data_IF_121021281843
#
_entry.id   IF_121021281843
#
_cell.length_a   1.000
_cell.length_b   1.000
_cell.length_c   1.000
_cell.angle_alpha   90.00
_cell.angle_beta   90.00
_cell.angle_gamma   90.00
#
_symmetry.space_group_name_H-M   'P 1'
#
loop_
_entity.id
_entity.type
_entity.pdbx_description
1 polymer ?
#
# COMPACT_ATOMS: atom_id res chain seq x y z
N UNK A 1 52.56 -6.39 23.31
CA UNK A 1 52.26 -4.98 23.63
C UNK A 1 50.66 -5.56 23.41
N UNK A 2 50.17 -6.07 24.74
CA UNK A 2 49.03 -6.38 24.75
C UNK A 2 48.29 -5.19 24.85
N UNK A 3 47.44 -5.08 23.75
CA UNK A 3 46.06 -3.91 23.46
C UNK A 3 45.08 -4.29 24.60
N UNK A 4 45.03 -4.13 25.61
CA UNK A 4 43.73 -4.24 26.40
C UNK A 4 42.78 -3.64 25.66
N UNK A 5 41.41 -4.69 25.19
CA UNK A 5 40.48 -4.39 24.12
C UNK A 5 39.64 -4.35 25.60
N UNK A 6 39.20 -2.96 25.92
CA UNK A 6 38.17 -2.91 26.82
C UNK A 6 36.66 -3.21 26.21
N UNK A 7 36.32 -4.29 26.64
CA UNK A 7 34.78 -4.07 26.04
C UNK A 7 33.56 -3.51 26.71
N UNK A 8 33.40 -2.73 26.43
CA UNK A 8 31.83 -1.65 27.10
C UNK A 8 30.27 -1.92 26.42
N UNK A 9 29.74 -2.02 27.38
CA UNK A 9 28.06 -3.01 27.24
C UNK A 9 27.36 -1.41 26.80
N UNK A 10 26.80 -2.12 25.63
CA UNK A 10 26.40 -0.55 25.09
C UNK A 10 24.54 -0.85 25.15
N UNK A 11 23.54 -0.32 25.29
CA UNK A 11 22.51 -0.78 24.99
C UNK A 11 21.99 -0.05 23.35
N UNK A 12 21.64 -0.94 23.05
CA UNK A 12 20.89 -1.12 22.04
C UNK A 12 19.65 -0.98 21.72
N UNK A 13 19.16 0.51 21.66
CA UNK A 13 17.77 0.85 21.81
C UNK A 13 16.90 0.98 20.35
N UNK A 14 16.92 -0.30 19.33
CA UNK A 14 15.93 -0.52 18.01
C UNK A 14 14.69 -0.74 18.32
N UNK A 15 13.24 0.30 17.71
CA UNK A 15 12.14 0.33 17.45
C UNK A 15 12.04 -1.41 16.28
N UNK A 16 11.14 -2.20 16.68
CA UNK A 16 10.81 -2.94 16.17
C UNK A 16 9.88 -2.50 14.81
N UNK A 17 8.81 -1.98 15.24
CA UNK A 17 7.99 -1.44 13.92
C UNK A 17 7.92 -0.19 13.87
N UNK A 18 8.01 0.25 12.42
CA UNK A 18 7.47 1.42 11.22
C UNK A 18 6.23 1.64 12.41
N UNK A 19 6.72 2.91 12.56
CA UNK A 19 5.36 3.85 12.84
C UNK A 19 4.85 3.39 14.86
N UNK A 20 6.08 2.80 15.53
CA UNK A 20 5.57 3.10 16.84
C UNK A 20 4.89 3.08 17.70
N UNK A 21 4.38 4.65 17.44
CA UNK A 21 3.80 5.29 18.63
C UNK A 21 2.03 4.92 17.82
N UNK A 22 1.62 4.71 16.03
CA UNK A 22 0.34 4.49 16.06
C UNK A 22 0.03 3.19 16.33
N UNK A 23 0.91 1.99 16.49
CA UNK A 23 0.18 1.13 16.95
C UNK A 23 -0.03 0.96 18.16
N UNK A 24 0.00 2.02 18.86
CA UNK A 24 -0.54 2.24 20.54
C UNK A 24 -1.97 3.50 20.33
N UNK A 25 -2.46 3.17 19.39
CA UNK A 25 -3.55 4.08 19.18
C UNK A 25 -5.04 3.22 19.52
N UNK A 26 -5.36 2.90 20.35
CA UNK A 26 -6.64 1.73 20.46
C UNK A 26 -7.91 2.39 20.65
N UNK A 27 -7.65 3.79 20.95
CA UNK A 27 -9.51 4.81 20.69
C UNK A 27 -9.67 4.63 19.19
N UNK A 28 -11.55 4.14 19.42
CA UNK A 28 -12.25 4.80 18.48
C UNK A 28 -12.03 5.98 17.46
N UNK A 29 -11.84 6.91 18.32
CA UNK A 29 -11.77 8.47 17.80
C UNK A 29 -10.67 8.59 17.26
N UNK A 30 -9.33 8.23 17.43
CA UNK A 30 -8.13 8.20 17.24
C UNK A 30 -7.49 7.65 15.77
N UNK A 31 -8.42 6.59 15.53
CA UNK A 31 -8.61 5.80 14.34
C UNK A 31 -9.16 6.37 13.37
N UNK A 32 -10.61 6.79 14.04
CA UNK A 32 -11.38 8.00 13.11
C UNK A 32 -10.29 8.99 12.61
N UNK A 33 -10.06 9.76 13.34
CA UNK A 33 -9.18 11.48 13.05
C UNK A 33 -8.09 10.62 11.86
N UNK A 34 -6.98 9.34 12.63
CA UNK A 34 -6.28 8.81 11.57
C UNK A 34 -6.77 8.99 10.09
N UNK A 35 -8.08 8.30 10.00
CA UNK A 35 -8.32 7.53 9.10
C UNK A 35 -8.89 8.77 8.12
N UNK A 36 -9.65 10.09 8.73
CA UNK A 36 -10.25 11.21 8.02
C UNK A 36 -8.70 11.75 7.20
N UNK A 37 -7.60 12.00 8.21
CA UNK A 37 -6.42 12.81 7.88
C UNK A 37 -6.05 12.17 6.40
N UNK A 38 -5.78 10.74 6.85
CA UNK A 38 -5.33 10.04 5.74
C UNK A 38 -6.06 10.03 3.96
N UNK A 39 -7.18 10.19 4.69
CA UNK A 39 -8.14 9.84 3.39
C UNK A 39 -8.11 11.48 2.66
N UNK A 40 -7.78 12.78 3.42
CA UNK A 40 -7.35 14.27 2.60
C UNK A 40 -6.16 13.94 1.79
N UNK A 41 -4.80 13.54 2.47
CA UNK A 41 -3.82 13.29 1.76
C UNK A 41 -3.60 12.43 0.61
N UNK A 42 -4.58 11.51 0.98
CA UNK A 42 -4.55 10.23 -0.12
C UNK A 42 -5.31 10.99 -1.19
N UNK A 43 -6.39 11.48 -1.24
CA UNK A 43 -7.73 12.40 -2.43
C UNK A 43 -6.49 13.38 -2.66
N UNK A 44 -5.69 14.44 -1.86
CA UNK A 44 -4.97 15.41 -2.96
C UNK A 44 -3.74 14.54 -3.77
N UNK A 45 -2.81 13.76 -2.99
CA UNK A 45 -1.83 13.48 -3.51
C UNK A 45 -2.38 12.31 -4.78
N UNK A 46 -3.77 11.86 -4.82
CA UNK A 46 -4.06 10.74 -5.79
C UNK A 46 -4.38 11.82 -7.36
N UNK A 47 -4.90 12.97 -7.06
CA UNK A 47 -5.01 14.09 -7.97
C UNK A 47 -4.00 14.67 -8.84
N UNK A 48 -2.86 14.96 -8.18
CA UNK A 48 -2.04 15.54 -8.32
C UNK A 48 -0.71 14.47 -9.27
N UNK A 49 -0.43 13.27 -8.87
CA UNK A 49 0.36 11.83 -9.05
C UNK A 49 -0.75 11.18 -9.89
N UNK A 50 -1.88 11.19 -9.53
CA UNK A 50 -2.30 10.15 -10.46
C UNK A 50 -3.34 11.08 -11.99
N UNK A 51 -4.55 11.46 -11.48
CA UNK A 51 -5.42 11.98 -12.35
C UNK A 51 -4.93 12.91 -13.11
N UNK A 52 -3.70 13.58 -12.88
CA UNK A 52 -3.39 14.91 -13.94
C UNK A 52 -1.88 14.14 -14.21
N UNK A 53 -1.36 12.82 -14.74
CA UNK A 53 -0.42 12.71 -14.95
C UNK A 53 -0.77 11.87 -15.94
N UNK A 54 -2.20 11.21 -15.96
CA UNK A 54 -2.53 10.03 -16.46
C UNK A 54 -1.61 8.83 -16.70
N UNK A 55 -1.33 8.48 -15.08
CA UNK A 55 -1.21 7.75 -14.60
C UNK A 55 -2.64 6.79 -14.23
N UNK A 56 -2.45 5.46 -14.06
CA UNK A 56 -3.21 4.81 -13.33
C UNK A 56 -3.43 4.42 -11.45
N UNK A 57 -4.36 4.41 -10.65
CA UNK A 57 -4.43 4.23 -9.41
C UNK A 57 -3.62 2.76 -9.23
N UNK A 58 -3.49 1.91 -8.34
CA UNK A 58 -3.51 1.26 -7.63
C UNK A 58 -4.68 -0.04 -7.38
N UNK A 59 -4.81 -1.40 -7.97
CA UNK A 59 -5.84 -2.29 -8.10
C UNK A 59 -7.35 -2.01 -8.44
N UNK A 60 -8.32 -1.93 -8.06
CA UNK A 60 -9.62 -1.10 -8.14
C UNK A 60 -9.74 0.50 -8.50
N UNK A 61 -8.77 1.28 -7.52
CA UNK A 61 -8.56 2.49 -8.40
C UNK A 61 -8.22 2.60 -9.97
N UNK A 62 -7.74 1.42 -10.67
CA UNK A 62 -6.99 1.93 -11.81
C UNK A 62 -8.36 1.39 -12.89
N UNK A 63 -9.26 0.25 -12.35
CA UNK A 63 -10.92 0.38 -13.26
C UNK A 63 -11.32 1.88 -13.04
N UNK A 64 -11.63 2.33 -11.76
CA UNK A 64 -12.16 2.67 -11.90
C UNK A 64 -12.03 4.40 -12.73
N UNK A 65 -10.50 4.48 -12.50
CA UNK A 65 -9.83 5.64 -13.42
C UNK A 65 -10.74 5.36 -15.29
N UNK A 66 -10.03 4.37 -15.46
CA UNK A 66 -10.56 3.79 -16.74
C UNK A 66 -11.58 3.70 -17.34
N UNK A 67 -12.97 3.58 -16.38
CA UNK A 67 -14.42 3.51 -16.92
C UNK A 67 -14.61 5.05 -16.92
N UNK A 68 -14.12 5.65 -15.83
CA UNK A 68 -13.99 7.76 -16.05
C UNK A 68 -13.75 7.77 -17.29
N UNK A 69 -12.56 7.61 -17.47
CA UNK A 69 -12.07 8.61 -19.11
C UNK A 69 -12.62 7.58 -20.09
N UNK A 70 -12.88 6.51 -20.23
CA UNK A 70 -13.82 5.78 -21.15
C UNK A 70 -15.27 6.49 -21.32
N UNK A 71 -15.54 6.47 -20.02
CA UNK A 71 -17.42 7.08 -20.57
C UNK A 71 -17.26 8.97 -20.87
N UNK A 72 -16.62 9.17 -20.10
CA UNK A 72 -15.80 10.91 -20.32
C UNK A 72 -15.83 11.06 -21.48
N UNK A 73 -14.92 10.14 -22.35
CA UNK A 73 -14.43 10.75 -23.34
C UNK A 73 -15.69 10.12 -24.63
N UNK A 74 -16.02 8.81 -24.51
CA UNK A 74 -16.75 8.60 -25.14
C UNK A 74 -18.57 9.65 -25.39
N UNK A 75 -18.62 10.09 -24.19
CA UNK A 75 -19.63 11.39 -24.19
C UNK A 75 -19.54 12.46 -24.80
N UNK A 76 -18.18 13.09 -24.62
CA UNK A 76 -18.09 13.72 -25.52
C UNK A 76 -18.31 14.14 -26.88
N UNK A 77 -17.63 12.64 -27.53
CA UNK A 77 -17.80 12.06 -29.28
C UNK A 77 -18.93 11.84 -29.15
N UNK A 78 -20.12 11.46 -28.28
CA UNK A 78 -21.24 11.69 -28.64
C UNK A 78 -22.12 12.91 -28.80
N UNK A 79 -21.39 13.67 -28.47
CA UNK A 79 -21.97 15.26 -28.58
C UNK A 79 -22.33 16.21 -27.27
N UNK A 80 -21.96 15.62 -26.06
CA UNK A 80 -22.01 16.15 -24.67
C UNK A 80 -20.87 17.33 -25.07
N UNK A 81 -21.48 18.36 -24.02
CA UNK A 81 -20.67 19.51 -23.83
C UNK A 81 -19.45 19.07 -23.20
N UNK A 82 -17.80 19.65 -23.10
CA UNK A 82 -16.73 19.89 -22.10
C UNK A 82 -17.10 19.46 -20.56
N UNK A 83 -18.28 20.55 -20.23
CA UNK A 83 -18.29 20.75 -18.94
C UNK A 83 -19.30 19.45 -18.26
N UNK A 84 -19.91 19.03 -18.75
CA UNK A 84 -20.94 17.56 -19.11
C UNK A 84 -20.10 16.56 -18.88
N UNK A 85 -18.73 16.15 -19.94
CA UNK A 85 -18.31 15.33 -20.42
C UNK A 85 -17.03 15.57 -18.86
N UNK A 86 -16.47 16.06 -18.40
CA UNK A 86 -15.91 16.36 -17.47
C UNK A 86 -16.22 16.06 -16.00
N UNK A 87 -17.96 16.45 -15.92
CA UNK A 87 -18.08 16.22 -14.66
C UNK A 87 -18.21 14.43 -14.26
N UNK A 88 -19.06 14.13 -15.90
CA UNK A 88 -19.13 12.61 -16.04
C UNK A 88 -17.58 11.74 -15.24
N UNK A 89 -16.73 11.96 -16.19
CA UNK A 89 -15.36 12.12 -15.68
C UNK A 89 -15.30 11.56 -14.33
N UNK A 90 -15.48 13.09 -13.75
CA UNK A 90 -14.91 13.12 -11.93
C UNK A 90 -15.88 12.58 -11.25
N UNK A 91 -17.17 12.50 -11.46
CA UNK A 91 -18.10 11.67 -10.64
C UNK A 91 -18.09 10.29 -11.12
N UNK A 92 -17.45 9.60 -12.38
CA UNK A 92 -17.51 8.31 -12.16
C UNK A 92 -15.84 7.74 -11.21
N UNK A 93 -14.71 8.41 -11.69
CA UNK A 93 -13.89 8.01 -10.92
C UNK A 93 -13.44 8.37 -10.16
N UNK A 94 -14.34 9.14 -9.10
CA UNK A 94 -14.48 8.48 -7.26
C UNK A 94 -15.88 7.82 -6.76
N UNK A 95 -16.65 7.81 -7.99
CA UNK A 95 -18.05 7.11 -7.44
C UNK A 95 -17.93 5.61 -7.81
N UNK A 96 -17.92 5.69 -8.97
CA UNK A 96 -17.34 3.77 -9.26
C UNK A 96 -16.27 2.75 -8.52
N UNK A 97 -15.26 4.02 -7.73
CA UNK A 97 -14.72 3.43 -6.55
C UNK A 97 -15.04 3.21 -5.63
N UNK A 98 -16.33 4.07 -4.94
CA UNK A 98 -17.18 3.23 -3.71
C UNK A 98 -17.82 2.18 -3.87
N UNK A 99 -18.71 2.55 -5.61
CA UNK A 99 -19.61 1.27 -5.90
C UNK A 99 -18.99 -0.15 -6.17
N UNK A 100 -17.69 -0.22 -6.56
CA UNK A 100 -16.56 -2.07 -6.40
C UNK A 100 -16.28 -2.18 -5.29
N UNK A 101 -15.93 -1.31 -4.03
CA UNK A 101 -15.56 -1.60 -3.05
C UNK A 101 -16.86 -1.94 -2.27
N UNK A 102 -18.53 -1.65 -2.37
CA UNK A 102 -19.15 -2.15 -2.03
C UNK A 102 -19.22 -3.74 -1.42
N UNK A 103 -18.84 -4.60 -2.32
CA UNK A 103 -19.04 -6.40 -2.55
C UNK A 103 -17.51 -6.47 -1.22
N UNK A 104 -16.93 -5.60 -1.58
CA UNK A 104 -15.40 -5.78 -0.93
C UNK A 104 -15.49 -5.68 0.87
N UNK A 105 -16.53 -4.36 0.99
CA UNK A 105 -16.76 -4.05 2.64
C UNK A 105 -17.05 -5.05 3.04
N UNK A 106 -18.42 -5.61 2.25
CA UNK A 106 -19.10 -6.38 2.94
C UNK A 106 -18.31 -8.02 3.21
N UNK A 107 -17.73 -8.39 2.04
CA UNK A 107 -16.93 -9.86 2.47
C UNK A 107 -15.90 -9.32 3.48
N UNK A 108 -15.08 -8.21 3.36
CA UNK A 108 -14.35 -7.62 4.70
C UNK A 108 -15.36 -7.74 6.24
N UNK A 109 -16.39 -7.56 6.52
CA UNK A 109 -17.34 -7.45 7.59
C UNK A 109 -17.51 -8.54 8.30
N UNK A 110 -17.88 -10.01 7.05
CA UNK A 110 -17.76 -11.28 7.32
C UNK A 110 -16.53 -12.39 7.46
N UNK A 111 -15.52 -11.73 6.69
CA UNK A 111 -14.17 -12.25 6.50
C UNK A 111 -13.13 -12.12 7.05
N UNK A 112 -12.81 -10.93 7.55
CA UNK A 112 -12.09 -10.36 8.04
C UNK A 112 -12.49 -9.79 9.90
N UNK A 113 -13.07 -8.56 9.89
CA UNK A 113 -13.61 -7.91 10.76
C UNK A 113 -14.35 -6.66 10.68
N UNK A 114 -15.54 -6.61 11.69
CA UNK A 114 -16.43 -5.57 11.40
C UNK A 114 -15.68 -4.20 11.32
N UNK A 115 -14.98 -4.29 12.50
CA UNK A 115 -14.19 -2.53 12.60
C UNK A 115 -13.32 -2.45 11.71
N UNK A 116 -12.61 -4.03 10.66
CA UNK A 116 -12.20 -3.32 9.53
C UNK A 116 -12.81 -2.96 8.52
N UNK A 117 -14.32 -3.49 8.13
CA UNK A 117 -14.92 -2.94 7.37
C UNK A 117 -15.48 -1.75 7.86
N UNK A 118 -15.80 -1.02 8.48
CA UNK A 118 -16.19 0.06 8.84
C UNK A 118 -15.08 0.43 8.74
N UNK A 119 -13.85 0.53 8.99
CA UNK A 119 -12.74 1.99 8.85
C UNK A 119 -12.59 2.10 7.13
N UNK A 120 -12.34 1.19 6.29
CA UNK A 120 -12.21 0.69 5.29
C UNK A 120 -12.99 1.29 4.55
N UNK A 121 -14.47 1.35 4.89
CA UNK A 121 -15.53 2.22 4.32
C UNK A 121 -15.34 3.59 4.54
N UNK A 122 -15.59 3.77 5.87
CA UNK A 122 -15.10 5.57 5.81
C UNK A 122 -13.79 6.17 5.19
N UNK A 123 -12.92 5.27 5.06
CA UNK A 123 -11.46 6.07 3.92
C UNK A 123 -12.04 6.05 2.81
N UNK A 124 -12.82 4.62 2.47
CA UNK A 124 -13.26 5.06 0.90
C UNK A 124 -14.15 6.17 0.57
N UNK A 125 -15.34 6.20 1.15
CA UNK A 125 -16.15 7.48 1.53
C UNK A 125 -15.85 8.77 1.57
N UNK A 126 -14.56 9.54 2.58
CA UNK A 126 -13.78 10.18 2.75
C UNK A 126 -12.62 10.63 1.45
N UNK A 127 -12.16 9.77 1.15
CA UNK A 127 -11.47 10.02 -0.06
C UNK A 127 -12.00 10.08 -1.04
N UNK A 128 -12.70 9.53 -1.46
CA UNK A 128 -13.80 10.00 -2.75
C UNK A 128 -14.88 11.45 -2.31
N UNK A 129 -14.57 11.26 -1.44
CA UNK A 129 -15.77 13.41 -1.01
C UNK A 129 -15.10 13.81 -1.46
N UNK A 130 -13.38 13.86 -0.78
CA UNK A 130 -12.11 14.66 -0.44
C UNK A 130 -11.92 14.88 -2.55
N UNK A 131 -11.89 13.48 -2.69
CA UNK A 131 -11.13 13.91 -4.40
C UNK A 131 -12.27 14.41 -5.42
N UNK A 132 -13.36 14.02 -4.89
CA UNK A 132 -14.74 14.84 -6.18
C UNK A 132 -14.24 16.64 -5.58
N UNK A 133 -14.29 16.84 -4.42
CA UNK A 133 -14.34 17.93 -3.53
C UNK A 133 -12.80 19.14 -4.47
N UNK A 134 -12.08 18.69 -4.51
CA UNK A 134 -10.96 19.11 -4.83
C UNK A 134 -10.56 18.44 -6.49
N UNK A 135 -11.08 18.00 -7.01
CA UNK A 135 -11.47 18.33 -8.41
C UNK A 135 -12.00 18.92 -8.83
N UNK A 136 -12.81 20.39 -8.28
CA UNK A 136 -13.37 20.96 -8.65
C UNK A 136 -12.97 22.06 -8.35
N UNK A 137 -11.81 21.84 -7.39
CA UNK A 137 -11.02 23.39 -7.45
C UNK A 137 -10.47 23.91 -8.90
N UNK A 138 -11.08 25.23 -9.28
CA UNK A 138 -10.32 25.62 -9.95
C UNK A 138 -9.01 25.48 -10.61
N UNK A 139 -8.61 25.12 -11.65
CA UNK A 139 -7.17 25.19 -12.13
C UNK A 139 -5.91 23.72 -11.70
N UNK A 140 -7.30 22.77 -10.96
CA UNK A 140 -7.30 21.62 -10.02
C UNK A 140 -6.14 20.65 -10.88
N UNK A 141 -6.60 20.98 -12.23
CA UNK A 141 -6.00 19.88 -13.63
C UNK A 141 -4.70 19.98 -13.75
N UNK A 142 -4.13 21.68 -13.74
CA UNK A 142 -2.56 21.47 -13.39
C UNK A 142 -2.11 21.49 -12.47
N UNK A 143 -2.35 21.17 -11.60
CA UNK A 143 -1.64 21.33 -10.14
C UNK A 143 -0.24 19.39 -10.35
N UNK A 144 0.38 20.49 -10.46
CA UNK A 144 1.92 19.48 -10.74
C UNK A 144 3.22 19.66 -10.04
N UNK A 145 3.96 18.87 -9.85
CA UNK A 145 5.01 18.70 -8.93
C UNK A 145 6.61 18.90 -9.94
N UNK A 146 6.42 17.97 -11.22
CA UNK A 146 7.60 17.71 -12.00
C UNK A 146 7.00 18.44 -13.62
N UNK A 147 5.89 19.49 -13.49
CA UNK A 147 6.01 19.90 -14.75
C UNK A 147 4.60 19.03 -15.10
N UNK A 148 4.36 19.11 -16.80
CA UNK A 148 3.36 18.71 -17.33
C UNK A 148 4.13 17.46 -18.04
N UNK A 149 3.47 16.22 -18.09
CA UNK A 149 3.86 15.42 -18.27
C UNK A 149 3.01 14.49 -19.48
N UNK A 150 1.85 14.80 -19.72
CA UNK A 150 0.68 14.34 -20.89
C UNK A 150 1.43 14.89 -22.25
N UNK A 151 0.66 14.02 -23.54
CA UNK A 151 1.14 14.86 -24.88
C UNK A 151 -0.17 15.79 -25.27
N UNK A 152 0.28 16.89 -24.80
CA UNK A 152 -0.37 18.29 -24.93
C UNK A 152 -2.09 18.14 -26.41
N UNK A 153 -1.15 17.48 -27.18
CA UNK A 153 -2.28 17.19 -28.30
C UNK A 153 -3.44 16.29 -28.00
N UNK A 154 -2.97 14.90 -27.77
CA UNK A 154 -3.79 14.14 -27.04
C UNK A 154 -5.28 15.03 -25.73
N UNK A 155 -4.24 15.45 -24.91
CA UNK A 155 -4.98 16.19 -23.98
C UNK A 155 -5.69 17.48 -24.28
N UNK A 156 -5.32 18.19 -24.99
CA UNK A 156 -6.03 19.49 -25.76
C UNK A 156 -7.38 18.78 -26.38
N UNK A 157 -7.59 17.81 -27.32
CA UNK A 157 -8.55 18.02 -27.90
C UNK A 157 -9.22 16.28 -27.33
N UNK A 158 -9.30 15.67 -26.45
CA UNK A 158 -9.60 15.44 -25.37
C UNK A 158 -10.42 16.11 -24.51
N UNK A 159 -9.95 17.38 -24.61
CA UNK A 159 -10.65 18.55 -23.74
C UNK A 159 -10.09 17.87 -21.80
N UNK A 160 -8.85 17.62 -21.98
CA UNK A 160 -8.35 16.88 -20.97
C UNK A 160 -8.91 15.70 -20.02
N UNK A 161 -9.68 14.72 -20.82
CA UNK A 161 -9.85 12.97 -20.66
C UNK A 161 -9.36 12.18 -21.21
N UNK A 162 -8.59 12.18 -21.86
CA UNK A 162 -7.40 11.67 -22.35
C UNK A 162 -6.04 12.10 -21.80
N UNK A 163 -5.52 11.85 -20.65
CA UNK A 163 -4.41 11.79 -20.37
C UNK A 163 -2.93 10.99 -20.49
N UNK A 164 -2.21 11.11 -21.30
CA UNK A 164 -1.35 10.01 -21.51
C UNK A 164 -0.19 10.11 -22.11
N UNK A 165 1.05 9.81 -21.81
CA UNK A 165 2.10 10.34 -22.69
C UNK A 165 2.70 9.06 -23.71
N UNK A 166 2.97 9.35 -24.79
CA UNK A 166 3.32 9.10 -25.88
C UNK A 166 4.74 8.65 -26.47
N UNK A 167 5.27 7.55 -27.11
CA UNK A 167 6.69 7.39 -27.65
C UNK A 167 6.97 7.96 -29.00
N UNK A 168 7.25 9.25 -29.00
CA UNK A 168 7.44 10.32 -29.23
C UNK A 168 8.55 11.11 -29.00
N UNK A 169 9.24 12.03 -29.96
CA UNK A 169 10.60 12.84 -29.68
C UNK A 169 9.54 14.26 -28.86
N UNK A 170 8.49 14.59 -28.91
CA UNK A 170 7.85 15.84 -28.39
C UNK A 170 8.03 15.17 -27.01
N UNK A 171 7.28 14.10 -26.63
CA UNK A 171 7.43 13.41 -25.06
C UNK A 171 8.68 13.15 -24.61
N UNK A 172 9.61 12.68 -25.38
CA UNK A 172 10.82 12.20 -24.51
C UNK A 172 11.32 13.07 -22.96
N UNK A 173 11.08 14.05 -22.90
CA UNK A 173 11.15 14.76 -21.56
C UNK A 173 10.61 14.38 -20.29
N UNK A 174 9.39 14.14 -21.35
CA UNK A 174 7.90 13.98 -19.59
C UNK A 174 8.42 12.30 -19.72
N UNK A 175 8.90 11.38 -19.92
CA UNK A 175 9.13 10.08 -19.95
C UNK A 175 9.73 9.71 -18.23
N UNK A 176 10.49 10.29 -18.05
CA UNK A 176 11.65 10.43 -16.81
C UNK A 176 10.63 10.86 -15.39
N UNK A 177 9.93 11.92 -15.58
CA UNK A 177 9.25 12.83 -14.43
C UNK A 177 8.12 11.81 -14.46
N UNK A 178 7.32 11.11 -15.52
CA UNK A 178 6.12 10.64 -15.26
C UNK A 178 6.17 9.28 -14.07
N UNK A 179 7.79 8.53 -14.93
CA UNK A 179 8.48 7.55 -13.84
C UNK A 179 8.26 8.18 -12.50
N UNK A 180 8.98 9.25 -11.90
CA UNK A 180 8.92 9.89 -10.67
C UNK A 180 7.64 9.91 -9.65
N UNK A 181 7.07 10.37 -10.73
CA UNK A 181 5.30 10.67 -10.51
C UNK A 181 4.97 9.01 -9.85
N UNK A 182 5.08 8.17 -10.76
CA UNK A 182 5.07 6.66 -10.12
C UNK A 182 5.42 6.17 -9.19
N UNK A 183 6.71 6.24 -8.82
CA UNK A 183 7.47 6.15 -7.71
C UNK A 183 7.06 6.45 -6.46
N UNK A 184 6.71 8.34 -6.73
CA UNK A 184 6.15 9.14 -5.15
C UNK A 184 5.07 8.43 -5.11
N UNK A 185 4.11 8.13 -6.04
CA UNK A 185 2.50 7.45 -5.50
C UNK A 185 2.64 6.21 -5.32
N UNK A 186 3.46 5.18 -5.71
CA UNK A 186 4.18 4.13 -4.98
C UNK A 186 3.97 4.20 -3.49
N UNK A 187 5.18 5.08 -2.97
CA UNK A 187 5.76 5.10 -1.61
C UNK A 187 4.51 5.92 -0.63
N UNK A 188 3.77 6.92 -1.55
CA UNK A 188 2.75 7.51 -0.89
C UNK A 188 1.69 6.23 -0.54
N UNK A 189 1.73 5.90 -1.56
CA UNK A 189 0.27 4.84 -1.61
C UNK A 189 0.97 3.35 -0.31
N UNK A 190 1.69 3.17 -0.58
CA UNK A 190 2.62 2.43 0.70
C UNK A 190 2.07 3.11 2.08
N UNK A 191 2.70 3.89 2.21
CA UNK A 191 2.89 4.67 3.49
C UNK A 191 1.25 4.45 4.08
N UNK A 192 0.28 5.48 3.58
CA UNK A 192 -1.23 5.42 3.21
C UNK A 192 -1.60 4.14 4.06
N UNK A 193 -1.14 3.08 3.08
CA UNK A 193 -1.97 1.34 3.40
C UNK A 193 -1.04 1.06 4.64
N UNK A 194 -0.05 1.15 4.65
CA UNK A 194 0.71 0.93 5.94
C UNK A 194 -0.06 1.46 6.96
N UNK A 195 -0.70 2.62 7.22
CA UNK A 195 -1.17 3.58 8.78
C UNK A 195 -2.19 3.16 8.74
N UNK A 196 -2.94 2.23 7.35
CA UNK A 196 -4.17 2.09 7.50
C UNK A 196 -4.02 0.80 8.13
N UNK A 197 -3.56 -0.35 7.67
CA UNK A 197 -3.65 -1.99 8.26
C UNK A 197 -3.30 -1.67 9.87
N UNK A 198 -1.77 -0.72 10.44
CA UNK A 198 -1.85 -0.45 11.20
C UNK A 198 -3.34 -0.40 12.22
N UNK A 199 -4.31 0.52 12.51
CA UNK A 199 -4.92 0.94 13.09
C UNK A 199 -6.38 0.24 12.45
N UNK A 200 -6.09 -0.92 11.60
CA UNK A 200 -6.97 -2.08 11.39
C UNK A 200 -7.94 -1.69 10.22
N UNK A 201 -7.64 -0.87 9.13
CA UNK A 201 -8.33 -0.37 8.11
C UNK A 201 -7.31 -0.91 6.69
N UNK A 202 -8.10 -0.57 5.94
CA UNK A 202 -7.81 -0.05 4.07
C UNK A 202 -8.07 0.52 3.46
N UNK A 203 -7.19 0.50 2.36
CA UNK A 203 -7.38 1.51 1.39
C UNK A 203 -8.65 1.27 0.57
N UNK A 204 -8.97 0.18 1.08
CA UNK A 204 -10.20 -0.34 0.05
C UNK A 204 -9.26 -1.37 -1.68
N UNK A 205 -10.55 -1.39 -2.09
CA UNK A 205 -9.98 -2.57 -3.53
C UNK A 205 -9.54 -3.58 -3.02
N UNK A 206 -8.36 -4.27 -4.20
CA UNK A 206 -8.24 -5.40 -3.74
C UNK A 206 -6.93 -5.38 -2.48
N UNK A 207 -6.41 -4.61 -1.73
CA UNK A 207 -5.73 -4.64 -0.49
C UNK A 207 -6.57 -5.23 0.66
N UNK A 208 -8.63 -5.30 0.89
CA UNK A 208 -8.85 -6.10 1.47
C UNK A 208 -9.11 -7.59 1.23
N UNK A 209 -8.95 -8.23 -0.29
CA UNK A 209 -8.73 -9.54 -0.28
C UNK A 209 -6.89 -9.81 -0.11
N UNK A 210 -6.04 -8.85 -0.32
CA UNK A 210 -4.29 -9.16 0.03
C UNK A 210 -4.65 -9.28 1.05
N UNK A 211 -5.13 -8.51 2.27
CA UNK A 211 -5.26 -8.74 4.21
C UNK A 211 -6.01 -10.12 4.19
N UNK A 212 -6.93 -10.64 3.87
CA UNK A 212 -7.53 -12.03 3.99
C UNK A 212 -6.50 -12.91 3.69
N UNK A 213 -6.03 -12.80 2.35
CA UNK A 213 -5.49 -14.18 1.95
C UNK A 213 -3.78 -14.00 2.74
N UNK A 214 -3.43 -13.33 3.19
CA UNK A 214 -2.46 -12.89 3.83
C UNK A 214 -2.34 -13.49 5.51
N UNK A 215 -3.71 -13.62 5.75
CA UNK A 215 -4.00 -13.94 7.18
C UNK A 215 -4.43 -15.41 6.65
N UNK A 216 -4.82 -15.90 5.65
CA UNK A 216 -5.13 -17.11 6.06
C UNK A 216 -4.02 -18.42 4.94
N UNK A 217 -3.12 -17.59 4.33
CA UNK A 217 -2.14 -18.27 3.87
C UNK A 217 -0.65 -18.22 4.67
N UNK A 218 -0.39 -17.23 5.37
CA UNK A 218 0.81 -16.65 6.34
C UNK A 218 1.66 -16.50 5.16
N UNK A 219 1.31 -15.56 3.94
CA UNK A 219 1.96 -15.07 3.28
C UNK A 219 2.65 -13.61 2.93
N UNK A 220 3.73 -13.16 2.70
CA UNK A 220 3.75 -11.66 2.39
C UNK A 220 2.84 -11.35 1.54
N UNK A 221 2.47 -9.66 2.09
CA UNK A 221 1.41 -9.16 1.29
C UNK A 221 1.81 -8.37 -0.09
N UNK A 222 3.07 -7.96 -0.32
CA UNK A 222 3.58 -7.99 -1.63
C UNK A 222 3.27 -8.33 -2.99
N UNK A 223 3.32 -9.89 -2.52
CA UNK A 223 2.91 -10.54 -4.02
C UNK A 223 1.84 -11.29 -4.20
N UNK A 224 0.42 -10.47 -3.38
CA UNK A 224 -0.44 -10.75 -3.91
C UNK A 224 -1.06 -9.41 -4.29
N UNK A 225 -0.24 -8.05 -3.31
CA UNK A 225 -0.64 -6.99 -4.65
C UNK A 225 -0.04 -6.93 -5.79
N UNK A 226 1.18 -7.55 -6.05
CA UNK A 226 1.70 -7.35 -7.38
C UNK A 226 0.87 -8.07 -8.70
N UNK A 227 0.14 -9.40 -7.78
CA UNK A 227 -0.77 -10.12 -9.10
C UNK A 227 -2.05 -8.83 -9.24
N UNK A 228 -2.76 -8.49 -8.09
CA UNK A 228 -4.24 -7.75 -8.26
C UNK A 228 -3.71 -6.22 -8.97
N UNK A 229 -3.01 -6.05 -8.78
CA UNK A 229 -2.90 -4.41 -9.25
C UNK A 229 -2.24 -4.62 -10.96
N UNK A 230 -1.27 -5.62 -11.09
CA UNK A 230 -0.89 -5.69 -12.96
C UNK A 230 -1.86 -5.80 -13.47
N UNK A 231 -3.04 -7.03 -13.25
CA UNK A 231 -4.46 -7.31 -13.98
C UNK A 231 -5.34 -6.00 -13.77
N UNK A 232 -5.09 -5.40 -12.74
CA UNK A 232 -5.77 -4.30 -12.78
C UNK A 232 -5.32 -2.62 -14.04
N UNK A 233 -3.87 -3.11 -13.82
CA UNK A 233 -3.33 -1.86 -14.49
C UNK A 233 -3.70 -2.29 -16.27
N UNK A 234 -3.41 -3.59 -16.68
CA UNK A 234 -3.85 -4.01 -17.91
C UNK A 234 -5.38 -3.89 -18.38
N UNK A 235 -6.17 -3.95 -17.73
CA UNK A 235 -7.72 -3.80 -17.38
C UNK A 235 -7.91 -2.33 -17.88
N UNK A 236 -7.15 -1.48 -17.07
CA UNK A 236 -7.67 -0.28 -16.70
C UNK A 236 -6.56 0.70 -18.07
N UNK A 237 -5.11 0.79 -18.00
CA UNK A 237 -4.89 0.70 -19.47
C UNK A 237 -5.58 0.31 -20.86
N UNK A 238 -5.96 -0.59 -20.69
CA UNK A 238 -6.87 -1.38 -22.32
C UNK A 238 -8.10 -0.26 -22.14
N UNK A 239 -8.91 -0.08 -21.17
CA UNK A 239 -10.14 0.92 -21.40
C UNK A 239 -10.04 1.97 -21.49
N UNK A 240 -9.28 2.57 -20.54
CA UNK A 240 -8.97 4.52 -20.00
C UNK A 240 -8.19 4.55 -20.87
N UNK A 241 -6.99 4.23 -21.59
CA UNK A 241 -5.88 4.95 -22.41
C UNK A 241 -5.76 4.35 -23.66
N UNK A 242 -5.80 3.15 -23.76
CA UNK A 242 -5.28 2.37 -25.27
C UNK A 242 -6.93 2.34 -26.01
N UNK A 243 -8.02 2.18 -25.90
CA UNK A 243 -8.77 2.54 -26.85
C UNK A 243 -9.66 4.03 -26.96
N UNK A 244 -9.20 5.24 -26.20
CA UNK A 244 -9.61 6.25 -26.55
C UNK A 244 -8.87 7.21 -27.07
N UNK A 245 -7.36 6.42 -26.86
CA UNK A 245 -6.29 6.90 -27.78
C UNK A 245 -6.42 6.57 -29.02
N UNK A 246 -6.15 5.15 -29.37
CA UNK A 246 -6.51 5.14 -31.02
C UNK A 246 -7.78 5.48 -31.53
N UNK A 247 -8.63 5.75 -31.05
CA UNK A 247 -9.97 6.18 -31.35
C UNK A 247 -9.55 7.82 -31.87
N UNK A 248 -8.97 8.45 -30.77
CA UNK A 248 -8.72 9.54 -31.73
C UNK A 248 -7.18 9.92 -32.14
N UNK A 249 -6.57 9.28 -32.28
CA UNK A 249 -5.54 9.08 -33.29
C UNK A 249 -6.47 8.56 -34.84
N UNK A 250 -7.14 7.81 -34.95
CA UNK A 250 -8.29 7.82 -36.10
C UNK A 250 -8.77 8.57 -36.86
N UNK A 251 -8.69 9.43 -35.99
CA UNK A 251 -10.01 11.00 -36.29
C UNK A 251 -9.33 11.90 -36.72
N UNK A 252 -7.89 12.07 -36.11
CA UNK A 252 -6.83 13.44 -36.58
C UNK A 252 -5.37 12.73 -37.04
N UNK A 253 -5.46 13.24 -38.37
CA UNK A 253 -4.25 12.88 -38.97
C UNK A 253 -3.20 13.03 -38.78
N UNK A 254 -3.24 14.42 -37.85
CA UNK A 254 -2.30 15.30 -37.25
C UNK A 254 -1.33 14.60 -36.53
N UNK A 255 -1.85 13.16 -35.94
CA UNK A 255 -0.83 12.20 -35.00
C UNK A 255 0.11 11.44 -35.79
N UNK A 256 -0.12 11.54 -36.90
CA UNK A 256 1.07 11.28 -38.25
C UNK A 256 2.80 10.86 -37.37
N UNK A 257 3.77 9.69 -37.07
CA UNK A 257 2.82 8.62 -37.87
C UNK A 257 2.51 7.62 -36.85
N UNK A 258 1.86 7.96 -35.83
CA UNK A 258 1.08 7.00 -35.10
C UNK A 258 -0.27 6.68 -35.97
N UNK A 259 -0.48 5.13 -35.62
CA UNK A 259 -1.18 4.12 -36.32
C UNK A 259 -2.26 4.13 -34.94
N UNK A 260 -3.72 4.34 -35.10
CA UNK A 260 -5.02 3.51 -34.40
C UNK A 260 -4.51 1.98 -34.09
N UNK A 261 -4.37 1.48 -32.97
CA UNK A 261 -4.29 0.31 -32.25
C UNK A 261 -2.83 -0.43 -32.55
N UNK A 262 -1.85 0.64 -32.50
CA UNK A 262 -0.28 0.06 -32.51
C UNK A 262 -0.29 -0.48 -31.17
N UNK A 263 0.26 -1.55 -30.89
CA UNK A 263 0.78 -2.06 -29.29
C UNK A 263 1.73 -1.09 -29.01
N UNK A 264 1.97 -0.06 -29.68
CA UNK A 264 2.76 0.86 -28.64
C UNK A 264 1.75 1.92 -28.00
N UNK A 265 0.81 1.71 -28.40
CA UNK A 265 -0.26 2.82 -27.79
C UNK A 265 -0.68 2.05 -26.17
N UNK A 266 -0.54 0.47 -26.31
CA UNK A 266 -0.70 -0.30 -25.01
C UNK A 266 0.52 -0.08 -24.53
N UNK A 267 1.49 -0.15 -24.93
CA UNK A 267 2.23 -0.13 -24.10
C UNK A 267 3.20 1.27 -23.96
N UNK A 268 2.26 2.27 -24.09
CA UNK A 268 3.02 3.43 -23.78
C UNK A 268 3.58 3.75 -22.24
N UNK A 269 3.99 5.20 -22.37
CA UNK A 269 4.98 5.27 -20.96
C UNK A 269 4.31 5.13 -19.84
N UNK A 270 2.85 5.95 -20.17
CA UNK A 270 2.29 5.58 -18.82
C UNK A 270 2.34 4.21 -17.75
N UNK A 271 1.78 3.17 -18.99
CA UNK A 271 1.98 1.73 -18.75
C UNK A 271 3.08 1.48 -18.23
N UNK A 272 4.26 1.67 -18.62
CA UNK A 272 5.69 1.53 -18.42
C UNK A 272 5.59 2.07 -16.64
N UNK A 273 5.80 3.71 -16.63
CA UNK A 273 5.51 3.74 -15.32
C UNK A 273 4.78 2.98 -14.32
N UNK A 274 3.67 2.61 -14.44
CA UNK A 274 2.69 1.99 -13.58
C UNK A 274 3.07 0.74 -13.76
N UNK A 275 3.81 0.33 -14.28
CA UNK A 275 4.53 -1.89 -13.80
C UNK A 275 5.57 -1.00 -12.90
N UNK A 276 6.41 -0.22 -12.79
CA UNK A 276 7.55 0.25 -12.25
C UNK A 276 6.63 0.43 -10.70
N UNK A 277 5.86 1.35 -10.92
CA UNK A 277 4.64 1.79 -9.47
C UNK A 277 4.52 0.54 -8.49
N UNK A 278 3.74 -0.17 -9.88
CA UNK A 278 3.21 -1.80 -8.88
C UNK A 278 4.43 -2.48 -8.11
N UNK A 279 5.74 -2.61 -8.76
CA UNK A 279 6.97 -3.07 -8.44
C UNK A 279 7.22 -2.23 -7.16
N UNK A 280 7.81 -1.18 -7.04
CA UNK A 280 7.85 -0.10 -5.95
C UNK A 280 6.60 -0.43 -5.30
N UNK A 281 5.68 -0.02 -5.14
CA UNK A 281 4.67 -0.21 -4.17
C UNK A 281 4.75 -1.72 -3.53
N UNK A 282 4.38 -2.62 -4.08
CA UNK A 282 4.83 -3.67 -3.44
C UNK A 282 6.03 -4.33 -2.36
N UNK A 283 7.52 -3.61 -3.03
CA UNK A 283 8.52 -3.69 -1.99
C UNK A 283 8.46 -2.85 -1.06
N UNK A 284 7.86 -1.49 -0.98
CA UNK A 284 7.82 -0.54 0.31
C UNK A 284 6.95 -0.99 0.95
N UNK A 285 5.43 -1.77 0.63
CA UNK A 285 4.34 -2.32 1.25
C UNK A 285 5.17 -3.30 2.66
N UNK A 286 5.78 -4.33 1.93
CA UNK A 286 6.69 -5.72 2.11
C UNK A 286 7.49 -5.02 3.62
N UNK A 287 8.19 -3.80 3.40
CA UNK A 287 9.40 -3.06 4.52
C UNK A 287 8.20 -2.15 5.24
N UNK A 288 7.16 -1.73 5.27
CA UNK A 288 6.50 -0.81 6.10
C UNK A 288 5.53 -1.38 7.25
N UNK A 289 4.67 -2.60 6.71
CA UNK A 289 4.08 -3.75 7.21
C UNK A 289 4.32 -5.02 6.90
N UNK A 290 5.55 -5.49 8.00
CA UNK A 290 5.94 -6.64 7.39
C UNK A 290 4.95 -7.65 8.05
N UNK A 291 3.90 -7.57 8.57
CA UNK A 291 3.13 -7.88 9.66
C UNK A 291 2.74 -9.79 9.69
N UNK A 292 2.78 -10.28 8.42
CA UNK A 292 2.65 -11.88 8.22
C UNK A 292 4.55 -12.72 8.27
N UNK A 293 5.21 -11.93 7.79
CA UNK A 293 6.89 -12.16 8.26
C UNK A 293 7.08 -13.24 9.60
N UNK A 294 7.24 -14.03 9.09
CA UNK A 294 8.01 -15.25 10.52
C UNK A 294 8.79 -14.77 11.38
N UNK A 295 9.08 -14.94 11.94
CA UNK A 295 10.38 -14.35 13.04
C UNK A 295 10.53 -15.47 14.22
N UNK A 296 12.02 -15.42 14.78
CA UNK A 296 12.24 -16.09 15.70
C UNK A 296 12.77 -15.05 16.49
N UNK A 297 12.44 -15.17 17.68
CA UNK A 297 12.72 -13.68 19.19
C UNK A 297 12.98 -14.70 19.93
N UNK A 298 14.39 -14.20 20.03
CA UNK A 298 14.71 -15.11 21.41
C UNK A 298 15.17 -13.93 22.48
N UNK A 299 15.57 -14.17 23.69
CA UNK A 299 15.51 -13.71 24.58
C UNK A 299 16.38 -14.24 26.02
N UNK A 300 17.39 -13.49 25.92
CA UNK A 300 18.43 -13.71 27.08
C UNK A 300 17.99 -12.94 28.52
N UNK A 301 18.25 -13.41 29.31
CA UNK A 301 17.58 -13.35 30.74
C UNK A 301 18.03 -14.11 31.75
N UNK A 302 17.98 -13.25 32.92
CA UNK A 302 18.06 -14.09 34.10
C UNK A 302 16.86 -14.61 34.69
N UNK A 303 15.99 -13.86 34.21
CA UNK A 303 14.36 -14.29 34.99
C UNK A 303 13.11 -14.38 33.74
N UNK A 304 13.48 -15.62 33.26
CA UNK A 304 13.05 -16.50 32.07
C UNK A 304 12.02 -17.05 32.36
N UNK A 305 11.86 -17.59 33.81
CA UNK A 305 10.53 -18.22 34.08
C UNK A 305 9.76 -17.46 33.96
N UNK A 306 9.81 -15.77 34.89
CA UNK A 306 9.33 -15.05 35.06
C UNK A 306 8.06 -14.26 34.17
N UNK A 307 9.59 -14.58 32.98
CA UNK A 307 9.22 -13.70 31.33
C UNK A 307 8.00 -14.98 30.87
N UNK A 308 8.47 -16.02 30.86
CA UNK A 308 7.51 -16.87 30.24
C UNK A 308 6.33 -17.16 30.87
N UNK A 309 5.51 -16.96 32.29
CA UNK A 309 4.22 -17.06 32.79
C UNK A 309 3.84 -16.02 32.92
N UNK A 310 4.53 -14.69 32.67
CA UNK A 310 3.94 -13.42 31.98
C UNK A 310 2.99 -13.80 30.77
N UNK A 311 4.41 -14.59 29.94
CA UNK A 311 3.55 -14.39 28.20
C UNK A 311 2.51 -15.48 28.16
N UNK A 312 2.36 -16.15 28.99
CA UNK A 312 1.64 -17.64 29.26
C UNK A 312 0.15 -17.00 30.16
N UNK A 313 0.18 -15.92 30.88
CA UNK A 313 -0.72 -14.90 31.38
C UNK A 313 -1.78 -14.30 30.15
N UNK A 314 -0.77 -13.82 29.71
CA UNK A 314 -1.25 -12.99 28.71
C UNK A 314 -2.55 -13.29 27.39
N UNK A 315 -3.89 -12.90 28.26
CA UNK A 315 -4.67 -13.78 27.06
C UNK A 315 -5.24 -13.65 25.76
N UNK A 316 -4.22 -12.38 25.33
CA UNK A 316 -5.13 -12.06 24.14
C UNK A 316 -4.12 -12.35 22.71
N UNK A 317 -2.54 -13.21 23.15
CA UNK A 317 -1.89 -13.81 22.19
C UNK A 317 -1.17 -15.14 22.97
N UNK A 318 -1.31 -16.39 22.41
CA UNK A 318 -0.72 -17.49 22.99
C UNK A 318 0.91 -17.54 21.82
N UNK A 319 1.56 -17.51 23.01
CA UNK A 319 2.98 -17.82 22.63
C UNK A 319 3.40 -19.23 22.76
N UNK A 320 3.86 -20.06 21.35
CA UNK A 320 5.08 -21.14 22.13
C UNK A 320 6.35 -20.64 22.28
N UNK A 321 6.36 -21.37 23.38
CA UNK A 321 8.11 -20.80 23.70
C UNK A 321 8.91 -21.85 23.89
N UNK A 322 10.21 -21.64 23.84
CA UNK A 322 10.87 -23.30 24.20
C UNK A 322 12.40 -21.91 25.10
N UNK A 323 12.57 -23.24 26.25
CA UNK A 323 13.65 -22.72 27.26
C UNK A 323 14.64 -23.22 26.37
N UNK A 324 15.71 -22.66 26.53
CA UNK A 324 17.40 -23.35 26.53
C UNK A 324 18.60 -23.05 27.48
N UNK A 325 19.29 -23.93 27.77
CA UNK A 325 20.23 -23.33 29.04
C UNK A 325 21.67 -23.03 27.75
N UNK A 326 22.12 -21.67 27.73
CA UNK A 326 23.36 -21.20 27.05
C UNK A 326 24.57 -21.10 27.79
N UNK A 327 25.41 -21.26 27.67
CA UNK A 327 27.10 -21.06 28.19
C UNK A 327 27.62 -19.69 27.87
N UNK A 328 28.00 -18.70 28.12
CA UNK A 328 28.52 -17.96 28.02
C UNK A 328 29.95 -18.09 27.25
N UNK A 329 30.24 -18.10 26.56
CA UNK A 329 31.82 -18.58 25.60
C UNK A 329 33.01 -17.70 25.70
N UNK A 330 32.83 -16.18 27.00
CA UNK A 330 34.06 -15.41 27.56
C UNK A 330 33.85 -15.81 28.99
N UNK A 331 32.49 -15.74 29.41
CA UNK A 331 32.10 -16.07 30.61
C UNK A 331 31.91 -16.97 31.44
N UNK A 332 31.93 -18.15 30.92
CA UNK A 332 31.79 -19.84 31.13
C UNK A 332 30.67 -19.72 32.25
N UNK A 333 29.68 -18.71 32.33
CA UNK A 333 28.47 -18.73 33.07
C UNK A 333 27.61 -19.27 32.31
N UNK A 334 26.63 -20.50 32.72
CA UNK A 334 25.49 -20.18 32.23
C UNK A 334 24.38 -19.45 32.38
N UNK A 335 23.53 -19.48 31.19
CA UNK A 335 22.41 -17.98 30.85
C UNK A 335 21.56 -19.03 30.44
N UNK A 336 20.23 -18.65 30.94
CA UNK A 336 18.90 -19.30 29.83
C UNK A 336 18.69 -18.24 28.96
N UNK A 337 17.88 -18.64 28.21
CA UNK A 337 17.33 -18.50 26.70
C UNK A 337 16.08 -18.61 26.49
N UNK A 338 15.29 -17.76 26.46
CA UNK A 338 13.77 -18.15 25.93
C UNK A 338 13.58 -17.95 24.70
N UNK A 339 12.62 -18.75 23.79
CA UNK A 339 12.84 -18.40 22.36
C UNK A 339 11.47 -19.04 21.71
N UNK A 340 10.88 -18.18 20.79
CA UNK A 340 9.38 -18.08 20.29
C UNK A 340 9.21 -18.38 18.60
N UNK A 341 8.86 -18.55 17.43
CA UNK A 341 8.62 -18.62 16.71
C UNK A 341 6.50 -17.39 16.43
N UNK A 342 7.18 -16.77 16.07
CA UNK A 342 5.85 -15.60 15.84
C UNK A 342 5.77 -14.94 14.61
N UNK A 343 4.65 -14.24 14.23
CA UNK A 343 4.52 -13.06 13.53
C UNK A 343 5.55 -11.84 14.17
N UNK A 344 6.14 -11.20 12.80
CA UNK A 344 6.71 -10.37 13.09
C UNK A 344 5.72 -9.01 14.10
N UNK A 345 4.24 -8.87 13.92
CA UNK A 345 3.33 -7.61 14.51
C UNK A 345 3.72 -8.35 16.10
N UNK A 346 3.18 -10.12 16.14
CA UNK A 346 3.28 -10.57 17.46
C UNK A 346 4.64 -10.63 18.33
N UNK A 347 5.84 -10.16 18.05
CA UNK A 347 7.24 -9.85 18.46
C UNK A 347 7.30 -8.73 19.10
N UNK A 348 6.58 -8.03 18.66
CA UNK A 348 6.67 -6.61 19.42
C UNK A 348 5.88 -6.74 20.36
N UNK A 349 4.10 -7.11 20.86
CA UNK A 349 3.73 -7.68 22.20
C UNK A 349 4.66 -8.43 22.59
N UNK A 350 4.99 -9.38 22.73
CA UNK A 350 6.13 -9.94 23.20
C UNK A 350 7.75 -9.50 23.72
N UNK A 351 8.08 -8.46 23.14
CA UNK A 351 8.90 -7.64 23.84
C UNK A 351 8.56 -6.87 24.74
N UNK A 352 7.19 -5.89 24.76
CA UNK A 352 6.88 -5.38 25.58
C UNK A 352 6.36 -6.14 26.49
N UNK A 353 5.82 -6.82 26.93
CA UNK A 353 6.04 -8.14 27.59
C UNK A 353 7.01 -7.94 28.67
N UNK A 354 8.44 -9.07 27.83
CA UNK A 354 9.72 -9.34 28.13
C UNK A 354 10.14 -7.60 29.00
N UNK A 355 10.16 -6.77 28.50
CA UNK A 355 10.16 -5.59 29.21
C UNK A 355 10.04 -4.78 30.15
N UNK A 356 8.91 -5.45 30.46
CA UNK A 356 8.00 -5.07 31.66
C UNK A 356 8.73 -5.97 33.03
N UNK A 357 9.10 -6.85 33.08
CA UNK A 357 9.80 -7.57 33.71
C UNK A 357 11.60 -7.86 33.80
N UNK A 358 12.31 -7.42 32.48
CA UNK A 358 13.66 -7.54 32.60
C UNK A 358 13.58 -6.41 31.04
N UNK A 359 13.62 -5.21 31.99
CA UNK A 359 14.72 -4.14 31.04
C UNK A 359 15.62 -4.33 30.65
N UNK A 360 16.63 -4.93 30.79
CA UNK A 360 18.06 -5.21 30.35
C UNK A 360 18.30 -6.43 29.37
N UNK A 361 17.03 -6.97 29.59
CA UNK A 361 16.88 -8.34 28.59
C UNK A 361 17.51 -8.02 27.17
N UNK A 362 18.57 -8.97 26.70
CA UNK A 362 18.97 -9.17 25.39
C UNK A 362 17.72 -9.41 24.48
N UNK A 363 17.07 -8.87 23.81
CA UNK A 363 16.34 -9.22 22.78
C UNK A 363 16.50 -9.39 21.71
N UNK A 364 16.45 -10.58 20.31
CA UNK A 364 16.90 -10.71 19.10
C UNK A 364 15.97 -11.13 18.01
N UNK A 365 15.87 -10.43 17.30
CA UNK A 365 15.16 -11.24 16.18
C UNK A 365 15.20 -11.46 15.14
N UNK A 366 15.28 -13.06 14.49
CA UNK A 366 15.36 -13.22 13.20
C UNK A 366 14.25 -13.57 12.32
N UNK A 367 14.54 -12.67 10.94
CA UNK A 367 13.68 -13.09 9.81
C UNK A 367 13.51 -14.68 9.72
N UNK A 368 12.83 -15.64 9.29
CA UNK A 368 12.46 -16.76 9.28
C UNK A 368 12.40 -16.67 6.99
N UNK A 369 12.77 -17.27 6.63
CA UNK A 369 13.21 -17.12 5.47
C UNK A 369 12.43 -18.68 4.82
N UNK A 370 12.24 -19.68 5.58
CA UNK A 370 11.14 -20.91 5.00
C UNK A 370 11.48 -21.68 6.35
N UNK A 371 10.35 -22.43 6.72
CA UNK A 371 9.49 -23.11 7.53
C UNK A 371 8.79 -24.26 6.84
N UNK A 372 9.44 -25.53 7.43
CA UNK A 372 8.74 -27.30 7.23
C UNK A 372 7.73 -27.49 8.60
N UNK A 373 6.72 -28.25 8.74
CA UNK A 373 6.33 -28.34 9.39
C UNK A 373 4.89 -28.03 10.05
N UNK A 374 3.98 -27.81 11.14
CA UNK A 374 3.39 -27.46 11.95
C UNK A 374 4.07 -26.00 13.23
N UNK A 375 3.44 -24.97 12.91
CA UNK A 375 3.84 -23.87 13.95
C UNK A 375 2.12 -23.46 14.55
N UNK A 376 2.88 -23.39 16.05
CA UNK A 376 1.63 -22.85 16.81
C UNK A 376 1.72 -21.52 16.26
N UNK A 377 0.45 -20.42 15.94
CA UNK A 377 0.78 -19.31 15.76
C UNK A 377 -0.87 -18.87 15.89
N UNK A 378 -0.83 -17.80 16.97
CA UNK A 378 -2.01 -17.69 17.46
C UNK A 378 -2.69 -16.54 16.21
N UNK A 379 -4.28 -17.38 16.16
CA UNK A 379 -5.32 -16.62 15.79
C UNK A 379 -6.08 -15.95 16.86
N UNK A 380 -6.54 -14.53 16.56
CA UNK A 380 -6.88 -13.79 17.21
C UNK A 380 -8.93 -14.11 16.69
N UNK A 381 -9.43 -14.87 16.85
CA UNK A 381 -10.76 -15.35 17.05
C UNK A 381 -11.73 -13.32 17.62
N UNK A 382 -11.80 -13.00 16.93
CA UNK A 382 -12.61 -11.66 16.92
C UNK A 382 -13.86 -11.60 16.23
#
# INVERSE_FOLDING_TARGET
MNKNIETKRVRVDESLLFFNKLHNIETRWGKIFITFLMSIFFAIASIVMIQNTGLYGLGVDALSHSIGRFVGYFSLKAGANPALARTIFVILFWGITVLLNIPLIIFSYFKINKNFAIYTFLFIILSSIFGIGFSYIPNSEKWSLFGDVVNQKAYSESQGLISIALWTQQDASKHMPLIIYGVLWAIIYAIVSAVMFIISSSNGGFDVLVVYYSREKFKNLGFFFLIFHILSLNIGNLIGSYIPTSVLIDIDPDFNPMTPYDSHLFFNPDYISGVIMILVNSLVVDILFPKFKLVRVDVMSQNVEEIREAIYSYSAIRFATSISKIEGGFSGNEQKKLSTNCFYMDAHTFTKIVRQIDPDALIIVYPIKKASGYMYISHKNT
#
